data_IF_856458914273
#
_entry.id   IF_856458914273
#
_cell.length_a   1.000
_cell.length_b   1.000
_cell.length_c   1.000
_cell.angle_alpha   90.00
_cell.angle_beta   90.00
_cell.angle_gamma   90.00
#
_symmetry.space_group_name_H-M   'P 1'
#
loop_
_entity.id
_entity.type
_entity.pdbx_description
1 polymer ?
#
# COMPACT_ATOMS: atom_id res chain seq x y z
N UNK A 1 -31.11 17.64 15.85
CA UNK A 1 -29.62 18.18 16.56
C UNK A 1 -28.92 16.63 16.46
N UNK A 2 -28.24 17.01 15.52
CA UNK A 2 -27.43 16.21 14.83
C UNK A 2 -25.56 16.61 15.95
N UNK A 3 -25.74 15.37 16.92
CA UNK A 3 -24.36 15.47 17.66
C UNK A 3 -23.67 15.76 16.70
N UNK A 4 -22.59 16.25 16.27
CA UNK A 4 -21.20 16.66 16.12
C UNK A 4 -20.44 16.36 17.11
N UNK A 5 -20.38 15.00 17.61
CA UNK A 5 -19.12 14.09 18.22
C UNK A 5 -18.33 13.64 17.39
N UNK A 6 -17.60 14.06 16.69
CA UNK A 6 -16.27 13.78 15.88
C UNK A 6 -15.58 13.97 16.37
N UNK A 7 -14.96 12.93 17.55
CA UNK A 7 -13.50 12.24 17.76
C UNK A 7 -12.78 12.68 16.61
N UNK A 8 -12.19 13.77 15.97
CA UNK A 8 -11.22 13.47 14.94
C UNK A 8 -10.34 11.97 14.94
N UNK A 9 -10.35 10.98 13.87
CA UNK A 9 -9.47 10.30 13.74
C UNK A 9 -7.60 11.27 14.32
N UNK A 10 -7.51 11.07 14.91
CA UNK A 10 -6.17 11.83 15.37
C UNK A 10 -4.88 10.86 14.61
N UNK A 11 -4.18 11.10 14.08
CA UNK A 11 -3.42 9.89 12.96
C UNK A 11 -2.50 9.62 14.46
N UNK A 12 -2.12 8.34 14.17
CA UNK A 12 -1.63 8.01 15.48
C UNK A 12 0.10 7.89 15.81
N UNK A 13 0.03 8.14 16.71
CA UNK A 13 1.96 8.63 17.18
C UNK A 13 3.21 7.99 16.80
N UNK A 14 4.01 8.16 16.74
CA UNK A 14 4.78 7.17 16.70
C UNK A 14 4.59 5.80 17.88
N UNK A 15 4.81 6.42 18.85
CA UNK A 15 5.05 5.30 20.42
C UNK A 15 3.76 4.88 20.21
N UNK A 16 2.29 5.13 19.91
CA UNK A 16 1.46 4.17 19.48
C UNK A 16 1.46 3.10 18.39
N UNK A 17 2.29 3.40 17.31
CA UNK A 17 2.50 2.75 16.05
C UNK A 17 3.59 1.45 16.66
N UNK A 18 4.55 1.82 17.30
CA UNK A 18 5.99 0.78 18.14
C UNK A 18 5.03 0.17 19.54
N UNK A 19 4.21 0.42 20.14
CA UNK A 19 3.44 -0.50 20.85
C UNK A 19 2.30 -1.43 20.41
N UNK A 20 1.77 -1.12 19.57
CA UNK A 20 0.89 -1.70 18.62
C UNK A 20 1.92 -2.81 17.45
N UNK A 21 2.79 -2.87 17.22
CA UNK A 21 4.01 -3.40 16.16
C UNK A 21 4.59 -4.60 17.23
N UNK A 22 4.78 -3.78 18.53
CA UNK A 22 5.58 -4.63 19.37
C UNK A 22 4.43 -5.54 19.94
N UNK A 23 3.62 -5.80 20.24
CA UNK A 23 1.97 -6.09 20.24
C UNK A 23 1.95 -7.42 19.68
N UNK A 24 1.93 -7.23 18.34
CA UNK A 24 1.84 -7.67 17.16
C UNK A 24 3.02 -8.91 16.59
N UNK A 25 3.93 -8.38 16.85
CA UNK A 25 5.20 -9.48 17.00
C UNK A 25 5.42 -10.07 18.01
N UNK A 26 5.05 -9.92 19.42
CA UNK A 26 4.67 -10.82 20.60
C UNK A 26 3.80 -12.02 20.03
N UNK A 27 3.03 -11.45 19.85
CA UNK A 27 1.46 -12.51 18.66
C UNK A 27 2.32 -13.63 17.62
N UNK A 28 3.00 -12.46 16.61
CA UNK A 28 3.59 -14.01 15.69
C UNK A 28 4.37 -14.74 16.50
N UNK A 29 4.90 -14.16 17.46
CA UNK A 29 6.61 -15.31 17.67
C UNK A 29 5.72 -16.19 18.44
N UNK A 30 4.33 -16.09 18.88
CA UNK A 30 3.46 -17.31 19.91
C UNK A 30 3.43 -17.84 18.36
N UNK A 31 2.57 -17.80 17.42
CA UNK A 31 1.63 -18.19 17.08
C UNK A 31 2.64 -18.71 15.62
N UNK A 32 3.82 -19.12 15.66
CA UNK A 32 5.45 -19.91 14.91
C UNK A 32 5.74 -20.11 15.92
N UNK A 33 5.29 -21.10 17.08
CA UNK A 33 5.63 -21.60 17.94
C UNK A 33 6.89 -21.47 18.28
N UNK A 34 7.65 -19.77 18.14
CA UNK A 34 8.58 -19.19 19.06
C UNK A 34 8.54 -18.87 20.55
N UNK A 35 8.34 -19.70 21.34
CA UNK A 35 7.31 -19.16 22.59
C UNK A 35 8.22 -18.37 23.69
N UNK A 36 9.84 -19.36 23.83
CA UNK A 36 11.07 -18.46 24.42
C UNK A 36 11.30 -17.22 23.58
N UNK A 37 11.29 -16.96 22.48
CA UNK A 37 11.54 -15.99 21.92
C UNK A 37 10.64 -14.54 22.47
N UNK A 38 9.42 -15.46 22.32
CA UNK A 38 8.31 -14.12 22.67
C UNK A 38 8.35 -13.73 23.96
N UNK A 39 8.93 -14.80 25.14
CA UNK A 39 8.76 -14.34 26.81
C UNK A 39 10.01 -13.30 26.75
N UNK A 40 11.60 -13.86 25.95
CA UNK A 40 12.70 -12.99 25.84
C UNK A 40 12.24 -11.70 25.55
N UNK A 41 11.64 -11.28 24.29
CA UNK A 41 11.25 -10.15 23.51
C UNK A 41 10.20 -9.54 24.78
N UNK A 42 9.53 -9.74 25.05
CA UNK A 42 8.40 -9.14 27.03
C UNK A 42 9.42 -8.33 27.31
N UNK A 43 9.78 -9.40 28.17
CA UNK A 43 11.19 -8.77 29.33
C UNK A 43 12.34 -7.79 28.99
N UNK A 44 12.58 -8.08 27.46
CA UNK A 44 13.65 -6.72 27.08
C UNK A 44 13.38 -5.54 26.86
N UNK A 45 11.93 -5.67 26.16
CA UNK A 45 10.97 -4.45 25.75
C UNK A 45 10.19 -3.85 27.19
N UNK A 46 10.59 -4.21 28.61
CA UNK A 46 9.87 -4.00 29.76
C UNK A 46 8.12 -3.77 29.64
N UNK A 47 7.53 -4.49 28.56
CA UNK A 47 6.30 -4.85 28.57
C UNK A 47 5.62 -4.89 29.63
N UNK A 48 4.60 -4.01 30.43
CA UNK A 48 4.26 -4.08 31.06
C UNK A 48 2.63 -4.26 31.09
N UNK A 49 2.21 -4.25 30.18
CA UNK A 49 0.64 -3.61 29.04
C UNK A 49 -0.06 -5.17 29.13
N UNK A 50 -0.92 -5.50 29.07
CA UNK A 50 -2.10 -6.46 29.02
C UNK A 50 -1.81 -7.08 27.58
N UNK A 51 -1.65 -8.17 27.41
CA UNK A 51 -1.33 -8.79 25.95
C UNK A 51 -2.89 -9.38 26.00
N UNK A 52 -3.64 -8.78 24.70
CA UNK A 52 -4.81 -9.72 24.24
C UNK A 52 -4.10 -10.21 22.77
N UNK A 53 -4.60 -11.39 22.66
CA UNK A 53 -3.91 -12.47 21.60
C UNK A 53 -5.14 -12.68 20.92
N UNK A 54 -5.24 -12.64 19.18
CA UNK A 54 -6.09 -12.83 18.09
C UNK A 54 -6.46 -14.45 17.92
N UNK A 55 -6.79 -15.04 16.94
CA UNK A 55 -6.98 -15.51 16.14
C UNK A 55 -5.54 -16.02 15.68
N UNK A 56 -5.09 -16.81 15.50
CA UNK A 56 -4.11 -17.89 14.46
C UNK A 56 -4.49 -17.33 13.09
N UNK A 57 -3.55 -17.12 12.10
CA UNK A 57 -2.28 -16.77 11.92
C UNK A 57 -1.87 -15.42 13.07
N UNK A 58 -2.22 -14.65 13.33
CA UNK A 58 -2.41 -13.32 14.13
C UNK A 58 -2.69 -12.29 12.84
N UNK A 59 -2.78 -10.92 13.19
CA UNK A 59 -2.35 -9.82 12.43
C UNK A 59 -1.28 -9.62 11.76
N UNK A 60 -0.45 -9.52 12.43
CA UNK A 60 1.06 -9.12 11.62
C UNK A 60 1.04 -10.40 10.35
N UNK A 61 1.32 -11.48 10.97
CA UNK A 61 1.59 -12.59 9.48
C UNK A 61 0.25 -11.88 8.11
N UNK A 62 -1.43 -11.66 8.79
CA UNK A 62 -2.25 -11.76 7.91
C UNK A 62 -1.64 -10.52 6.73
N UNK A 63 -1.59 -10.01 7.64
CA UNK A 63 -0.97 -8.44 6.69
C UNK A 63 -0.03 -8.17 5.97
N UNK A 64 1.18 -8.94 6.52
CA UNK A 64 2.61 -8.95 6.21
C UNK A 64 2.50 -10.05 4.64
N UNK A 65 1.47 -11.23 4.49
CA UNK A 65 1.21 -12.68 3.22
C UNK A 65 0.72 -11.28 2.28
N UNK A 66 -0.73 -10.40 2.90
CA UNK A 66 -1.12 -9.37 1.74
C UNK A 66 0.18 -8.38 1.23
N UNK A 67 0.78 -7.58 1.92
CA UNK A 67 2.03 -7.12 1.71
C UNK A 67 3.07 -7.70 1.07
N UNK A 68 3.21 -9.08 0.84
CA UNK A 68 4.25 -9.14 0.26
C UNK A 68 3.78 -9.73 -0.90
N UNK A 69 2.31 -10.02 -0.81
CA UNK A 69 1.83 -10.87 -2.79
C UNK A 69 1.68 -9.53 -3.54
N UNK A 70 1.07 -8.51 -2.75
CA UNK A 70 1.16 -6.95 -3.13
C UNK A 70 2.67 -6.35 -4.05
N UNK A 71 3.46 -6.34 -3.06
CA UNK A 71 5.07 -6.39 -3.44
C UNK A 71 5.54 -7.23 -4.82
N UNK A 72 5.45 -8.40 -4.78
CA UNK A 72 5.62 -9.31 -5.68
C UNK A 72 5.06 -8.76 -6.86
N UNK A 73 3.33 -8.55 -7.00
CA UNK A 73 3.10 -8.43 -8.37
C UNK A 73 3.13 -6.97 -9.02
N UNK A 74 3.72 -6.43 -8.25
CA UNK A 74 4.23 -5.06 -8.59
C UNK A 74 5.02 -5.45 -10.42
N UNK A 75 5.02 -4.24 -11.02
CA UNK A 75 5.44 -4.46 -12.32
C UNK A 75 6.76 -4.81 -12.58
N UNK A 76 7.55 -4.09 -12.08
CA UNK A 76 9.20 -4.93 -11.90
C UNK A 76 9.20 -5.73 -11.36
N UNK A 77 8.93 -6.28 -10.72
CA UNK A 77 8.80 -7.88 -9.88
C UNK A 77 8.21 -8.85 -10.39
N UNK A 78 6.99 -8.79 -10.99
CA UNK A 78 6.45 -9.57 -11.29
C UNK A 78 6.67 -10.87 -11.86
N UNK A 79 7.84 -10.43 -12.91
CA UNK A 79 7.67 -11.76 -13.64
C UNK A 79 9.56 -12.44 -12.56
N UNK A 80 9.47 -12.22 -11.29
CA UNK A 80 10.90 -13.24 -10.54
C UNK A 80 10.53 -13.11 -9.31
N UNK A 81 8.77 -13.06 -9.31
CA UNK A 81 8.49 -13.59 -7.57
C UNK A 81 7.26 -13.75 -8.18
N UNK A 82 6.59 -15.14 -7.66
CA UNK A 82 5.01 -15.92 -7.46
C UNK A 82 4.21 -14.91 -6.33
N UNK A 83 3.21 -14.36 -6.91
CA UNK A 83 2.10 -13.35 -6.71
C UNK A 83 0.80 -14.25 -6.79
N UNK A 84 -0.40 -13.93 -6.47
CA UNK A 84 -1.92 -14.29 -6.50
C UNK A 84 -2.38 -13.54 -7.62
N UNK A 85 -3.31 -14.09 -8.23
CA UNK A 85 -4.03 -13.25 -9.45
C UNK A 85 -4.47 -11.98 -8.82
N UNK A 86 -5.20 -11.97 -7.64
CA UNK A 86 -6.24 -11.14 -6.52
C UNK A 86 -5.19 -9.47 -6.91
N UNK A 87 -3.75 -10.36 -6.20
CA UNK A 87 -2.71 -9.13 -5.87
C UNK A 87 -2.44 -8.63 -7.64
N UNK A 88 -2.31 -8.98 -8.81
CA UNK A 88 -2.14 -8.94 -10.11
C UNK A 88 -3.40 -7.72 -10.26
N UNK A 89 -5.00 -8.50 -10.52
CA UNK A 89 -5.91 -7.80 -10.36
C UNK A 89 -5.75 -6.36 -10.11
N UNK A 90 -5.46 -5.88 -8.38
CA UNK A 90 -5.47 -5.17 -8.36
C UNK A 90 -4.06 -4.00 -8.44
N UNK A 91 -3.01 -4.33 -8.75
CA UNK A 91 -2.31 -3.77 -9.30
C UNK A 91 -2.80 -3.33 -10.77
N UNK A 92 -3.19 -3.61 -11.95
CA UNK A 92 -3.36 -3.56 -13.01
C UNK A 92 -4.78 -2.81 -13.01
N UNK A 93 -5.81 -3.08 -12.10
CA UNK A 93 -6.83 -1.59 -11.75
C UNK A 93 -6.15 -0.61 -11.58
N UNK A 94 -5.14 -0.22 -10.83
CA UNK A 94 -4.30 0.90 -10.29
C UNK A 94 -3.90 1.86 -11.24
N UNK A 95 -2.79 0.74 -12.30
CA UNK A 95 -2.39 1.34 -13.31
C UNK A 95 -2.71 1.65 -14.32
N UNK A 96 -4.21 1.28 -14.57
CA UNK A 96 -5.41 1.62 -15.67
C UNK A 96 -6.06 3.18 -14.89
N UNK A 97 -6.03 3.02 -13.65
CA UNK A 97 -7.28 4.37 -12.81
C UNK A 97 -6.11 5.31 -12.28
N UNK A 98 -4.93 5.31 -12.49
CA UNK A 98 -4.03 6.45 -12.84
C UNK A 98 -3.83 7.54 -14.35
N UNK A 99 -4.79 8.34 -14.42
CA UNK A 99 -4.72 9.14 -15.21
C UNK A 99 -2.56 9.98 -15.07
N UNK A 100 -1.95 9.42 -16.37
CA UNK A 100 -1.07 9.97 -16.32
C UNK A 100 -0.61 11.14 -16.51
N UNK A 101 0.06 12.26 -15.97
CA UNK A 101 0.23 13.32 -15.72
C UNK A 101 1.67 13.65 -16.97
N UNK A 102 1.81 12.86 -17.81
CA UNK A 102 3.02 13.55 -18.48
C UNK A 102 2.76 13.38 -19.99
N UNK A 103 2.27 14.04 -20.76
CA UNK A 103 2.35 14.56 -22.29
C UNK A 103 2.93 16.13 -22.28
N UNK A 104 3.23 16.38 -21.62
CA UNK A 104 4.06 18.11 -21.85
C UNK A 104 4.63 18.32 -23.17
N UNK A 105 4.23 19.20 -23.97
CA UNK A 105 4.99 19.47 -25.30
C UNK A 105 4.29 18.96 -26.27
N UNK A 106 3.02 20.43 -26.75
CA UNK A 106 2.96 20.73 -28.16
C UNK A 106 2.18 22.20 -27.90
N UNK A 107 3.14 23.03 -28.06
CA UNK A 107 3.09 24.39 -28.14
C UNK A 107 1.98 24.47 -29.59
N UNK A 108 1.11 25.26 -29.91
CA UNK A 108 0.47 24.77 -30.86
C UNK A 108 0.60 26.56 -31.16
N UNK A 109 1.73 26.69 -32.28
CA UNK A 109 2.21 27.47 -33.18
C UNK A 109 2.80 26.86 -33.90
N UNK A 110 2.59 27.50 -35.43
CA UNK A 110 3.19 27.81 -36.66
C UNK A 110 2.88 26.69 -37.51
N UNK A 111 1.72 26.25 -37.98
CA UNK A 111 1.23 26.11 -39.51
C UNK A 111 0.97 27.67 -40.38
N UNK A 112 2.33 28.22 -40.48
CA UNK A 112 2.31 29.01 -41.67
C UNK A 112 3.02 28.63 -42.95
N UNK A 113 2.39 28.68 -44.25
CA UNK A 113 2.86 28.59 -45.25
C UNK A 113 3.01 27.21 -46.12
N UNK A 114 1.91 26.60 -47.17
CA UNK A 114 2.10 26.52 -48.42
C UNK A 114 0.88 26.31 -48.75
N UNK A 115 0.26 26.82 -50.47
CA UNK A 115 -0.91 26.86 -50.76
C UNK A 115 -0.79 25.76 -52.02
N UNK A 116 -1.86 25.31 -52.58
CA UNK A 116 -2.07 25.35 -53.97
C UNK A 116 -2.77 26.21 -54.51
N UNK A 117 -3.06 26.58 -55.77
CA UNK A 117 -3.86 27.49 -56.17
C UNK A 117 -5.13 26.77 -57.01
N UNK A 118 -6.49 27.09 -56.76
CA UNK A 118 -7.51 26.86 -57.48
C UNK A 118 -7.52 27.49 -59.28
N UNK A 119 -7.57 26.72 -59.99
CA UNK A 119 -7.96 26.97 -61.60
C UNK A 119 -9.05 28.39 -61.40
N UNK A 120 -8.84 29.19 -62.75
CA UNK A 120 -10.14 29.98 -62.83
C UNK A 120 -11.08 29.51 -63.57
N UNK A 121 -12.42 30.13 -63.73
CA UNK A 121 -13.45 30.60 -64.76
C UNK A 121 -13.99 31.85 -65.03
N UNK A 122 -13.81 31.75 -66.23
CA UNK A 122 -14.28 33.15 -67.09
C UNK A 122 -15.69 33.83 -66.46
#
# INVERSE_FOLDING_TARGET
MYAKGGKGSAVPSDSQAREKLALYVYEYLLHVGAQKSAQTFLSEIRWEKNITLGEPPGFLHSWWCVFWDLYCAAPDRREACEHSNEAKAFQDYSAVAAPSPVMGSMAPNDAMAAGPMAPGFF
#
